data_IF_812048577003
#
_entry.id   IF_812048577003
#
_cell.length_a   1.000
_cell.length_b   1.000
_cell.length_c   1.000
_cell.angle_alpha   90.00
_cell.angle_beta   90.00
_cell.angle_gamma   90.00
#
_symmetry.space_group_name_H-M   'P 1'
#
loop_
_entity.id
_entity.type
_entity.pdbx_description
1 polymer ?
#
# COMPACT_ATOMS: atom_id res chain seq x y z
N UNK A 1 -8.84 15.25 -13.20
CA UNK A 1 -9.45 15.12 -12.47
C UNK A 1 -9.59 16.13 -11.01
N UNK A 2 -10.33 15.90 -10.45
CA UNK A 2 -10.54 17.28 -9.34
C UNK A 2 -10.41 16.68 -7.97
N UNK A 3 -10.38 18.01 -7.16
CA UNK A 3 -10.61 17.75 -5.42
C UNK A 3 -12.21 17.21 -5.44
N UNK A 4 -11.29 16.61 -4.02
CA UNK A 4 -12.97 15.86 -3.72
C UNK A 4 -12.94 16.30 -1.81
N UNK A 5 -14.28 16.06 -1.90
CA UNK A 5 -14.47 16.71 -0.21
C UNK A 5 -14.32 15.17 0.63
N UNK A 6 -13.01 15.14 1.70
CA UNK A 6 -12.65 14.06 2.34
C UNK A 6 -11.11 14.35 2.26
N UNK A 7 -10.84 14.66 1.30
CA UNK A 7 -9.56 14.77 0.75
C UNK A 7 -8.77 14.88 1.42
N UNK A 8 -7.47 14.95 2.34
CA UNK A 8 -6.06 15.23 2.97
C UNK A 8 -5.36 16.12 2.29
N UNK A 9 -5.22 17.13 2.61
CA UNK A 9 -4.02 17.90 2.34
C UNK A 9 -3.23 18.59 2.89
N UNK A 10 -2.35 19.25 2.70
CA UNK A 10 -1.25 20.32 3.15
C UNK A 10 -1.08 21.84 2.79
N UNK A 11 -1.65 22.64 3.62
CA UNK A 11 -1.26 24.11 3.01
C UNK A 11 0.08 24.29 2.67
N UNK A 12 0.69 25.15 1.67
CA UNK A 12 2.02 25.23 1.85
C UNK A 12 2.40 26.34 2.09
N UNK A 13 1.78 27.48 2.63
CA UNK A 13 2.36 28.43 3.54
C UNK A 13 2.80 27.74 4.73
N UNK A 14 1.99 27.34 5.40
CA UNK A 14 1.88 26.57 7.00
C UNK A 14 2.34 25.82 7.44
N UNK A 15 2.17 24.51 6.19
CA UNK A 15 3.15 23.19 6.57
C UNK A 15 1.41 22.52 6.88
N UNK A 16 0.67 23.15 7.91
CA UNK A 16 -0.48 22.77 8.53
C UNK A 16 -1.50 21.91 7.48
N UNK A 17 -1.60 20.53 7.92
CA UNK A 17 -2.93 19.81 7.33
C UNK A 17 -3.89 19.39 7.68
N UNK A 18 -4.66 19.32 6.89
CA UNK A 18 -6.19 19.14 7.07
C UNK A 18 -7.10 18.48 5.86
N UNK A 19 -7.94 18.38 6.09
CA UNK A 19 -9.28 17.91 5.21
C UNK A 19 -9.97 18.61 4.57
N UNK A 20 -10.39 18.50 3.22
CA UNK A 20 -11.38 19.35 2.55
C UNK A 20 -13.05 18.91 2.91
N UNK A 21 -13.46 19.88 3.33
CA UNK A 21 -15.17 20.15 4.07
C UNK A 21 -16.17 20.21 3.09
N UNK A 22 -15.47 21.47 1.85
CA UNK A 22 -16.47 21.93 0.77
C UNK A 22 -15.68 22.60 -0.05
N UNK A 23 -16.35 21.90 -1.15
CA UNK A 23 -15.69 23.10 -2.44
C UNK A 23 -16.81 24.04 -3.05
N UNK A 24 -16.25 25.08 -3.43
CA UNK A 24 -17.15 26.28 -3.59
C UNK A 24 -16.52 26.71 -4.96
N UNK A 25 -16.57 26.44 -5.83
CA UNK A 25 -15.84 26.62 -7.02
C UNK A 25 -15.01 27.05 -7.38
N UNK A 26 -14.71 28.50 -6.77
CA UNK A 26 -13.34 28.91 -7.18
C UNK A 26 -12.46 28.39 -5.32
N UNK A 27 -13.09 28.12 -4.89
CA UNK A 27 -12.66 28.01 -3.16
C UNK A 27 -12.45 26.23 -2.60
N UNK A 28 -11.52 26.15 -2.07
CA UNK A 28 -11.84 24.88 -1.13
C UNK A 28 -11.40 25.26 0.31
N UNK A 29 -12.45 24.94 0.93
CA UNK A 29 -12.77 25.07 2.51
C UNK A 29 -11.96 24.23 3.33
N UNK A 30 -11.35 23.93 4.15
CA UNK A 30 -9.93 22.88 4.56
C UNK A 30 -10.62 23.15 5.91
N UNK A 31 -10.77 21.83 6.36
CA UNK A 31 -10.81 21.64 8.17
C UNK A 31 -9.67 21.79 8.87
N UNK A 32 -8.21 22.42 9.08
CA UNK A 32 -7.17 21.70 9.60
C UNK A 32 -7.38 20.91 10.70
N UNK A 33 -6.24 20.59 10.63
CA UNK A 33 -6.26 19.60 12.12
C UNK A 33 -5.86 20.39 13.41
N UNK A 34 -5.32 21.74 13.32
CA UNK A 34 -5.51 22.70 14.56
C UNK A 34 -7.09 22.73 15.00
N UNK A 35 -7.92 22.94 14.21
CA UNK A 35 -9.60 22.90 14.37
C UNK A 35 -9.72 24.12 13.71
N UNK A 36 -9.24 24.91 13.02
CA UNK A 36 -9.54 25.80 12.37
C UNK A 36 -10.61 25.47 10.71
N UNK A 37 -11.33 26.23 10.20
CA UNK A 37 -11.63 26.02 9.35
C UNK A 37 -11.68 27.09 8.16
N UNK A 38 -10.60 26.94 6.96
CA UNK A 38 -9.99 28.08 6.61
C UNK A 38 -10.64 27.85 4.60
N UNK A 39 -10.49 28.86 4.19
CA UNK A 39 -10.14 29.05 2.50
C UNK A 39 -9.30 29.28 1.91
N UNK A 40 -8.89 28.16 0.91
CA UNK A 40 -7.88 28.01 0.21
C UNK A 40 -8.20 28.26 -1.53
N UNK A 41 -7.05 28.28 -2.45
CA UNK A 41 -7.20 28.13 -3.49
C UNK A 41 -6.68 27.09 -4.25
N UNK A 42 -6.53 25.97 -5.03
CA UNK A 42 -5.87 24.86 -5.07
C UNK A 42 -4.25 25.49 -5.77
N UNK A 43 -3.86 26.41 -5.91
CA UNK A 43 -2.20 26.78 -5.81
C UNK A 43 -1.93 26.72 -3.92
N UNK A 44 -2.54 27.53 -3.38
CA UNK A 44 -1.71 27.48 -1.76
C UNK A 44 -1.87 26.12 -1.27
N UNK A 45 -2.65 24.93 -1.67
CA UNK A 45 -2.89 23.55 -1.22
C UNK A 45 -2.01 22.75 -2.37
N UNK A 46 -1.51 21.52 -0.93
CA UNK A 46 -1.10 20.48 -1.94
C UNK A 46 -2.04 19.19 -1.74
N UNK A 47 -2.62 18.53 -2.30
CA UNK A 47 -3.81 17.72 -2.38
C UNK A 47 -3.38 16.01 -2.42
N UNK A 48 -2.69 15.22 -1.40
CA UNK A 48 -2.33 14.16 -1.54
C UNK A 48 -3.41 13.17 -1.99
N UNK A 49 -4.41 13.19 -1.34
CA UNK A 49 -5.62 12.48 -1.61
C UNK A 49 -5.50 12.17 -3.58
N UNK A 50 -5.91 13.62 -3.70
CA UNK A 50 -6.22 13.59 -5.90
C UNK A 50 -4.46 12.98 -6.27
N UNK A 51 -3.52 13.36 -5.74
CA UNK A 51 -1.78 13.22 -6.19
C UNK A 51 -1.65 11.62 -6.37
N UNK A 52 -2.35 10.77 -5.14
CA UNK A 52 -3.02 9.43 -4.95
C UNK A 52 -3.45 8.76 -6.17
N UNK A 53 -4.73 9.27 -6.38
CA UNK A 53 -5.47 9.19 -7.25
C UNK A 53 -5.06 9.35 -8.81
N UNK A 54 -4.26 10.14 -8.88
CA UNK A 54 -3.44 10.50 -10.35
C UNK A 54 -2.45 9.37 -10.26
N UNK A 55 -1.48 9.12 -9.51
CA UNK A 55 -0.55 8.21 -9.38
C UNK A 55 -1.40 6.65 -9.32
N UNK A 56 -2.48 6.14 -9.21
CA UNK A 56 -3.17 5.12 -9.54
C UNK A 56 -3.65 4.91 -10.59
N UNK A 57 -4.18 6.16 -11.02
CA UNK A 57 -4.50 5.89 -12.60
C UNK A 57 -3.54 5.62 -13.60
N UNK A 58 -2.40 6.48 -13.47
CA UNK A 58 -0.70 5.82 -13.95
C UNK A 58 -0.16 4.60 -13.69
N UNK A 59 -0.39 3.85 -12.83
CA UNK A 59 0.13 2.29 -11.83
C UNK A 59 1.38 2.64 -12.12
N UNK A 60 2.30 2.93 -11.53
CA UNK A 60 3.72 2.66 -10.99
C UNK A 60 3.55 1.26 -9.93
N UNK A 61 4.87 1.05 -10.89
CA UNK A 61 5.28 -0.48 -9.87
C UNK A 61 5.67 -0.25 -8.46
N UNK A 62 5.09 0.70 -7.98
CA UNK A 62 5.65 1.36 -6.50
C UNK A 62 4.26 1.12 -5.78
N UNK A 63 4.08 -0.06 -4.78
CA UNK A 63 3.08 -0.45 -3.85
C UNK A 63 3.04 0.50 -3.19
N UNK A 64 2.30 1.82 -2.62
CA UNK A 64 2.32 2.30 -1.37
C UNK A 64 0.68 2.64 -1.56
N UNK A 65 -0.44 2.35 -0.15
CA UNK A 65 -1.43 2.40 0.08
C UNK A 65 -2.68 2.07 -0.91
N UNK A 66 -2.93 0.97 -1.44
CA UNK A 66 -3.33 0.39 -2.42
C UNK A 66 -5.33 0.44 -1.68
N UNK A 67 -6.19 0.72 -2.63
CA UNK A 67 -7.92 0.68 -2.60
C UNK A 67 -8.06 -0.62 -1.94
N UNK A 68 -9.16 -0.52 -1.19
CA UNK A 68 -9.50 -2.26 -1.20
C UNK A 68 -9.94 -2.65 -2.03
N UNK A 69 -9.46 -3.56 -2.61
CA UNK A 69 -10.23 -4.76 -3.09
C UNK A 69 -9.29 -4.68 -4.75
N UNK A 70 -7.83 -4.71 -4.37
CA UNK A 70 -6.76 -4.02 -5.42
C UNK A 70 -5.69 -5.26 -5.75
N UNK A 71 -6.34 -6.64 -5.01
CA UNK A 71 -5.50 -7.41 -5.16
C UNK A 71 -5.51 -8.00 -6.42
N UNK A 72 -4.36 -7.55 -7.54
CA UNK A 72 -3.89 -8.30 -8.80
C UNK A 72 -2.92 -9.05 -8.41
N UNK A 73 -3.27 -10.41 -7.48
CA UNK A 73 -1.74 -11.16 -7.25
C UNK A 73 -2.54 -12.05 -6.56
N UNK A 74 -2.23 -13.49 -7.55
CA UNK A 74 -2.73 -14.61 -7.26
C UNK A 74 -2.22 -15.07 -6.13
N UNK A 75 -1.67 -14.72 -5.15
CA UNK A 75 -1.00 -14.79 -4.33
C UNK A 75 -1.78 -15.34 -2.66
N UNK A 76 -2.31 -16.30 -2.22
CA UNK A 76 -2.94 -16.54 -0.93
C UNK A 76 -1.96 -16.46 0.49
N UNK A 77 -2.05 -15.45 0.99
CA UNK A 77 -1.42 -15.26 1.99
C UNK A 77 -1.79 -15.99 3.21
N UNK A 78 -1.13 -17.20 3.66
CA UNK A 78 -1.12 -18.13 4.56
C UNK A 78 -0.02 -18.52 5.53
N UNK A 79 -0.60 -18.36 7.02
CA UNK A 79 0.48 -18.64 8.03
C UNK A 79 0.22 -20.33 8.54
N UNK A 80 1.96 -20.23 8.15
CA UNK A 80 2.31 -21.88 8.42
C UNK A 80 3.27 -21.84 9.49
N UNK A 81 3.26 -23.19 10.34
CA UNK A 81 3.75 -23.54 11.46
C UNK A 81 5.00 -24.56 10.85
N UNK A 82 6.21 -24.18 11.40
CA UNK A 82 7.11 -25.64 11.14
C UNK A 82 7.99 -25.81 11.99
N UNK A 83 8.60 -26.63 12.55
CA UNK A 83 9.13 -27.14 13.60
C UNK A 83 10.58 -26.34 14.14
N UNK A 84 11.12 -26.23 14.93
CA UNK A 84 12.32 -25.82 15.30
C UNK A 84 13.59 -26.26 14.63
N UNK A 85 13.68 -27.54 14.29
CA UNK A 85 14.79 -27.79 13.77
C UNK A 85 15.01 -28.16 12.59
N UNK A 86 13.75 -28.18 11.87
CA UNK A 86 13.36 -27.90 10.25
C UNK A 86 13.66 -26.62 9.90
N UNK A 87 13.09 -25.43 10.47
CA UNK A 87 13.46 -24.16 10.23
C UNK A 87 15.23 -23.69 10.49
N UNK A 88 15.88 -24.63 11.42
CA UNK A 88 17.53 -24.41 11.44
C UNK A 88 18.03 -24.91 10.41
N UNK A 89 17.72 -25.94 10.16
CA UNK A 89 18.17 -26.73 8.50
C UNK A 89 17.76 -25.82 7.48
N UNK A 90 16.38 -25.02 7.31
CA UNK A 90 16.21 -24.56 6.03
C UNK A 90 17.33 -22.80 5.75
N UNK A 91 17.55 -22.40 7.30
CA UNK A 91 18.35 -21.08 7.49
C UNK A 91 20.02 -22.13 6.88
N UNK A 92 20.13 -22.84 7.39
CA UNK A 92 21.72 -23.30 7.18
C UNK A 92 21.53 -23.34 5.42
N UNK A 93 20.47 -23.69 4.85
CA UNK A 93 20.65 -24.41 3.34
C UNK A 93 20.60 -22.79 3.06
N UNK A 94 19.60 -21.72 2.97
CA UNK A 94 20.25 -20.51 2.66
C UNK A 94 21.42 -19.49 2.67
N UNK A 95 22.01 -20.27 3.78
CA UNK A 95 23.09 -19.52 3.82
C UNK A 95 24.50 -19.84 3.42
N UNK A 96 24.29 -21.30 2.46
CA UNK A 96 25.18 -21.82 2.10
C UNK A 96 24.57 -21.17 0.42
N UNK A 97 23.81 -20.95 -0.05
CA UNK A 97 23.33 -20.64 -1.41
C UNK A 97 21.78 -21.71 -1.59
N UNK A 98 22.06 -22.72 -1.30
CA UNK A 98 21.17 -23.64 -1.66
C UNK A 98 19.47 -23.25 -2.14
N UNK A 99 19.08 -21.86 -1.20
CA UNK A 99 17.68 -21.90 -1.16
C UNK A 99 18.29 -19.88 -1.59
N UNK A 100 17.61 -19.13 -2.92
CA UNK A 100 17.93 -17.95 -2.90
C UNK A 100 16.52 -17.91 -2.94
N UNK A 101 15.06 -18.03 -3.36
CA UNK A 101 13.86 -17.40 -3.05
C UNK A 101 13.34 -18.31 -2.31
N UNK A 102 13.15 -18.04 -0.60
CA UNK A 102 12.25 -18.91 0.26
C UNK A 102 10.67 -19.01 -0.29
N UNK A 103 10.35 -17.79 -0.63
CA UNK A 103 8.40 -18.63 -1.09
C UNK A 103 8.68 -19.16 -2.74
N UNK A 104 9.02 -19.40 -3.47
CA UNK A 104 9.41 -20.04 -4.90
C UNK A 104 9.55 -21.77 -3.86
N UNK A 105 10.52 -21.70 -3.63
CA UNK A 105 11.26 -23.27 -2.90
C UNK A 105 10.31 -24.16 -2.25
N UNK A 106 9.54 -23.31 -1.27
CA UNK A 106 8.27 -23.55 -0.35
C UNK A 106 7.14 -23.96 -0.87
N UNK A 107 7.07 -23.39 -2.24
CA UNK A 107 6.14 -23.73 -3.03
C UNK A 107 6.34 -24.47 -3.78
N UNK A 108 7.19 -25.05 -4.45
CA UNK A 108 7.88 -25.73 -5.28
C UNK A 108 7.49 -27.19 -4.45
N UNK A 109 8.44 -27.25 -3.34
CA UNK A 109 8.31 -28.48 -2.25
C UNK A 109 6.79 -28.83 -1.72
N UNK A 110 5.44 -27.49 -1.86
CA UNK A 110 4.95 -28.12 -1.24
C UNK A 110 3.86 -28.60 -2.46
N UNK A 111 4.56 -28.27 -3.43
CA UNK A 111 3.64 -28.53 -4.77
C UNK A 111 4.13 -30.42 -4.97
N UNK A 112 5.85 -30.40 -5.50
CA UNK A 112 6.52 -32.07 -5.34
C UNK A 112 5.59 -32.76 -4.38
N UNK A 113 5.51 -32.47 -3.01
CA UNK A 113 4.80 -33.57 -1.92
C UNK A 113 3.22 -33.49 -2.32
N UNK A 114 2.80 -32.52 -3.02
CA UNK A 114 1.22 -32.81 -3.22
C UNK A 114 0.83 -33.70 -4.18
N UNK A 115 1.83 -33.56 -5.59
CA UNK A 115 1.81 -34.54 -6.77
C UNK A 115 2.00 -35.85 -6.16
N UNK A 116 2.64 -35.95 -5.05
CA UNK A 116 2.96 -37.71 -4.39
C UNK A 116 2.09 -37.85 -3.49
N UNK A 117 1.41 -36.87 -3.30
CA UNK A 117 -0.05 -38.01 -2.58
C UNK A 117 -1.33 -37.28 -3.04
N UNK A 118 -1.27 -37.44 -4.47
CA UNK A 118 -2.53 -37.79 -4.99
C UNK A 118 -1.83 -38.23 -6.46
N UNK A 119 -2.24 -39.62 -6.87
CA UNK A 119 -3.07 -40.36 -7.59
C UNK A 119 -4.66 -39.62 -6.96
#
# INVERSE_FOLDING_TARGET
>A
MKPQIGDKIRVKATKTRGVIESLDGQRIRVRLDIGSLEAFTEAEVTNYSLAARKAWQNMPKRCVGRPKGTTTTDRISVTLRIDRELWEAFRRAEARGDIDDRTGTINEWIAENLRELGD
#
